data_IF_554117915646
#
_entry.id   IF_554117915646
#
_cell.length_a   1.000
_cell.length_b   1.000
_cell.length_c   1.000
_cell.angle_alpha   90.00
_cell.angle_beta   90.00
_cell.angle_gamma   90.00
#
_symmetry.space_group_name_H-M   'P 1'
#
loop_
_entity.id
_entity.type
_entity.pdbx_description
1 polymer ?
#
# COMPACT_ATOMS: atom_id res chain seq x y z
N UNK A 1 2.74 -15.61 5.41
CA UNK A 1 3.86 -14.15 6.19
C UNK A 1 2.13 -12.96 6.41
N UNK A 2 2.54 -12.11 7.36
CA UNK A 2 1.70 -11.13 7.64
C UNK A 2 2.25 -9.85 7.37
N UNK A 3 1.88 -8.05 7.09
CA UNK A 3 2.33 -6.96 7.06
C UNK A 3 1.33 -6.42 8.16
N UNK A 4 2.39 -6.06 8.91
CA UNK A 4 1.83 -5.19 10.15
C UNK A 4 1.82 -3.58 9.93
N UNK A 5 1.41 -2.92 10.73
CA UNK A 5 1.44 -1.28 10.73
C UNK A 5 1.52 -1.50 12.00
N UNK A 6 2.74 -0.38 12.30
CA UNK A 6 3.11 0.56 13.95
C UNK A 6 1.16 0.69 13.72
N UNK A 7 0.67 1.23 14.92
CA UNK A 7 -0.54 1.76 15.20
C UNK A 7 -1.13 2.65 13.86
N UNK A 8 -2.37 2.25 13.13
CA UNK A 8 -2.20 3.72 12.00
C UNK A 8 -2.63 5.00 12.00
N UNK A 9 -3.11 5.20 13.33
CA UNK A 9 -3.34 7.02 13.62
C UNK A 9 -2.95 7.23 14.60
N UNK A 10 -1.55 6.67 15.04
CA UNK A 10 -0.87 7.13 16.52
C UNK A 10 0.00 8.86 15.69
N UNK A 11 -0.51 9.62 16.52
CA UNK A 11 0.06 10.89 16.55
C UNK A 11 1.52 10.71 17.14
N UNK A 12 1.93 9.62 17.62
CA UNK A 12 3.13 9.20 18.53
C UNK A 12 4.12 8.79 17.87
N UNK A 13 4.03 7.99 16.55
CA UNK A 13 4.62 7.35 15.62
C UNK A 13 5.08 9.18 14.30
N UNK A 14 6.48 9.81 14.68
CA UNK A 14 6.81 10.51 13.40
C UNK A 14 6.66 9.91 12.06
N UNK A 15 6.18 10.96 11.22
CA UNK A 15 6.20 10.39 9.64
C UNK A 15 7.09 9.59 9.25
N UNK A 16 8.45 9.91 9.34
CA UNK A 16 9.37 9.13 8.90
C UNK A 16 9.57 7.98 9.23
N UNK A 17 9.24 7.35 10.71
CA UNK A 17 9.13 5.78 10.77
C UNK A 17 8.06 5.21 10.44
N UNK A 18 7.09 5.72 9.94
CA UNK A 18 5.29 5.06 9.42
C UNK A 18 5.80 3.93 8.50
N UNK A 19 6.93 3.23 8.42
CA UNK A 19 7.30 1.74 8.12
C UNK A 19 5.93 0.52 8.13
N UNK A 20 6.09 -0.04 7.01
CA UNK A 20 5.31 -1.57 7.24
C UNK A 20 6.18 -2.16 8.03
N UNK A 21 5.57 -3.18 8.74
CA UNK A 21 6.58 -4.24 9.32
C UNK A 21 5.84 -5.67 8.98
N UNK A 22 6.75 -6.32 8.97
CA UNK A 22 6.33 -8.16 8.72
C UNK A 22 6.68 -9.02 9.36
N UNK A 23 5.51 -9.69 9.74
CA UNK A 23 5.98 -11.56 10.61
C UNK A 23 5.15 -12.14 9.81
N UNK A 24 6.16 -13.68 10.05
CA UNK A 24 5.39 -14.99 9.82
C UNK A 24 5.19 -16.08 10.26
N UNK A 25 4.55 -16.62 9.79
CA UNK A 25 3.63 -18.22 10.91
C UNK A 25 4.06 -19.38 9.90
N UNK A 26 4.96 -20.57 10.27
CA UNK A 26 4.92 -22.03 9.66
C UNK A 26 4.08 -22.39 10.21
N UNK A 27 2.93 -22.49 11.24
CA UNK A 27 2.76 -23.62 11.74
C UNK A 27 0.84 -22.99 11.97
N UNK A 28 0.36 -22.08 10.72
CA UNK A 28 -0.86 -21.78 10.24
C UNK A 28 -1.68 -20.80 11.02
N UNK A 29 -0.77 -19.91 11.70
CA UNK A 29 -1.03 -18.75 12.33
C UNK A 29 -1.00 -18.80 13.76
N UNK A 30 -0.52 -20.56 14.80
CA UNK A 30 -0.42 -20.25 16.15
C UNK A 30 0.91 -19.60 16.99
N UNK A 31 2.22 -19.49 16.20
CA UNK A 31 3.16 -19.14 16.73
C UNK A 31 3.56 -17.52 15.68
N UNK A 32 4.13 -16.59 15.81
CA UNK A 32 4.90 -15.74 15.03
C UNK A 32 6.42 -15.61 14.90
N UNK A 33 6.99 -15.27 13.96
CA UNK A 33 8.15 -14.50 14.03
C UNK A 33 8.38 -13.50 14.99
N UNK A 34 9.31 -13.25 15.18
CA UNK A 34 10.08 -11.38 14.99
C UNK A 34 9.48 -10.40 14.71
N UNK A 35 8.73 -9.55 14.47
CA UNK A 35 8.71 -8.73 13.61
C UNK A 35 9.83 -7.83 13.69
N UNK A 36 10.14 -7.56 12.00
CA UNK A 36 10.89 -7.14 10.85
C UNK A 36 10.55 -5.82 10.27
N UNK A 37 11.12 -4.39 10.47
CA UNK A 37 10.74 -3.53 9.66
C UNK A 37 11.29 -3.93 8.29
N UNK A 38 10.87 -3.40 7.29
CA UNK A 38 10.57 -3.40 5.75
C UNK A 38 10.90 -1.90 5.66
N UNK A 39 10.99 -1.88 4.11
CA UNK A 39 11.95 -0.48 3.23
C UNK A 39 10.42 0.37 2.86
N UNK A 40 9.14 -0.68 2.89
CA UNK A 40 7.77 0.10 2.56
C UNK A 40 7.38 1.15 3.52
N UNK A 41 7.45 2.02 2.91
CA UNK A 41 7.37 3.29 3.49
C UNK A 41 5.28 3.73 3.35
N UNK A 42 4.37 3.50 4.27
CA UNK A 42 2.85 3.69 3.87
C UNK A 42 2.19 2.76 4.47
N UNK A 43 0.93 2.83 4.01
CA UNK A 43 -0.16 2.14 5.42
C UNK A 43 -1.58 2.06 4.92
N UNK A 44 -2.75 1.43 5.37
CA UNK A 44 -2.65 0.36 5.35
C UNK A 44 -2.11 -0.86 4.40
N UNK A 45 -1.39 -2.10 4.28
CA UNK A 45 -0.87 -3.03 3.82
C UNK A 45 -2.52 -4.07 2.58
N UNK A 46 -1.98 -4.37 1.47
CA UNK A 46 -2.38 -5.51 1.04
C UNK A 46 -1.70 -6.51 0.63
N UNK A 47 -1.45 -7.94 0.86
CA UNK A 47 -0.66 -8.93 0.43
C UNK A 47 -1.95 -9.66 -0.72
N UNK A 48 -0.99 -10.02 -1.60
CA UNK A 48 -1.82 -10.92 -2.45
C UNK A 48 -0.59 -11.92 -3.73
N UNK A 49 -0.84 -13.22 -3.36
CA UNK A 49 -0.27 -14.29 -4.00
C UNK A 49 -0.50 -14.43 -5.35
N UNK A 50 0.54 -14.07 -6.64
CA UNK A 50 -0.26 -13.81 -7.89
C UNK A 50 0.21 -15.44 -8.39
N UNK A 51 -1.06 -15.63 -9.29
CA UNK A 51 -0.56 -16.64 -10.18
C UNK A 51 0.56 -17.46 -10.65
N UNK A 52 1.79 -16.09 -10.99
CA UNK A 52 3.06 -16.46 -11.15
C UNK A 52 3.80 -16.93 -9.98
N UNK A 53 3.22 -16.82 -8.71
CA UNK A 53 4.36 -17.36 -7.55
C UNK A 53 5.03 -15.96 -6.82
N UNK A 54 4.75 -14.91 -7.37
CA UNK A 54 5.27 -13.56 -6.69
C UNK A 54 4.15 -13.26 -5.80
N UNK A 55 4.98 -12.58 -4.92
CA UNK A 55 3.92 -11.81 -3.65
C UNK A 55 3.74 -10.08 -4.11
N UNK A 56 2.47 -9.72 -4.36
CA UNK A 56 2.15 -8.26 -4.25
C UNK A 56 1.90 -7.55 -3.23
N UNK A 57 2.42 -6.68 -2.60
CA UNK A 57 1.77 -5.66 -1.47
C UNK A 57 1.45 -4.29 -1.93
N UNK A 58 0.48 -4.10 -2.26
CA UNK A 58 -0.17 -2.42 -2.44
C UNK A 58 -0.72 -2.28 -0.96
N UNK A 59 -0.49 -0.54 -0.72
CA UNK A 59 -0.20 0.11 0.19
C UNK A 59 -0.67 1.55 -0.20
N UNK A 60 -1.40 2.56 0.97
CA UNK A 60 -1.08 3.67 1.15
C UNK A 60 -0.37 4.33 1.11
N UNK A 61 -0.39 5.55 0.45
CA UNK A 61 1.01 5.96 0.92
C UNK A 61 0.65 7.77 0.86
N UNK A 62 0.72 8.33 1.91
CA UNK A 62 0.04 9.20 3.14
C UNK A 62 0.83 10.11 3.04
N UNK A 63 1.61 10.59 1.97
CA UNK A 63 3.38 11.92 1.72
C UNK A 63 3.22 12.53 0.77
N UNK A 64 3.75 13.28 0.42
CA UNK A 64 3.78 13.81 -0.97
C UNK A 64 4.27 12.67 -1.91
N UNK A 65 4.37 12.34 -2.86
CA UNK A 65 3.30 12.82 -3.71
C UNK A 65 2.32 11.77 -3.20
N UNK A 66 1.00 12.53 -2.72
CA UNK A 66 -0.27 11.49 -1.83
C UNK A 66 -0.54 10.25 -3.30
N UNK A 67 -0.82 9.12 -2.81
CA UNK A 67 -1.81 8.10 -3.44
C UNK A 67 -1.46 6.89 -3.12
N UNK A 68 -1.19 5.77 -4.01
CA UNK A 68 -1.36 4.42 -3.47
C UNK A 68 -0.32 3.74 -4.42
N UNK A 69 0.45 3.35 -3.58
CA UNK A 69 1.71 2.12 -4.29
C UNK A 69 1.32 1.04 -4.11
N UNK A 70 2.38 -0.07 -5.03
CA UNK A 70 2.63 -1.24 -4.29
C UNK A 70 4.07 -1.44 -4.94
N UNK A 71 4.72 -3.04 -4.14
CA UNK A 71 6.01 -3.31 -4.24
C UNK A 71 5.75 -5.25 -4.42
N UNK A 72 6.45 -5.79 -4.96
CA UNK A 72 6.85 -7.16 -5.42
C UNK A 72 8.01 -7.49 -4.69
N UNK A 73 7.58 -8.77 -4.46
CA UNK A 73 8.50 -10.13 -4.06
C UNK A 73 8.54 -10.88 -4.50
N UNK A 74 9.55 -11.48 -5.13
CA UNK A 74 9.95 -12.39 -6.14
C UNK A 74 10.60 -13.76 -5.41
N UNK A 75 10.76 -13.83 -4.16
CA UNK A 75 11.78 -14.80 -2.86
C UNK A 75 10.96 -15.29 -1.69
N UNK A 76 9.38 -15.13 -2.14
CA UNK A 76 8.33 -15.71 -0.73
C UNK A 76 8.34 -14.26 0.44
N UNK A 77 8.53 -13.31 0.13
CA UNK A 77 8.28 -12.16 1.14
C UNK A 77 9.82 -11.77 1.53
N UNK A 78 10.76 -12.55 1.60
CA UNK A 78 12.10 -12.63 1.96
C UNK A 78 12.17 -11.08 1.63
N UNK A 79 12.51 -10.46 0.58
CA UNK A 79 12.85 -9.08 -0.22
C UNK A 79 11.80 -8.49 -0.65
N UNK A 80 12.11 -6.93 -1.02
CA UNK A 80 10.85 -6.08 -1.58
C UNK A 80 11.94 -5.55 -2.71
N UNK A 81 11.09 -5.44 -3.67
CA UNK A 81 11.54 -4.72 -5.14
C UNK A 81 11.45 -3.03 -4.42
N UNK A 82 11.66 -2.34 -3.55
CA UNK A 82 11.44 -1.20 -3.07
C UNK A 82 11.84 0.35 -3.80
N UNK A 83 13.13 -0.42 -4.51
CA UNK A 83 13.79 0.75 -5.84
C UNK A 83 12.76 0.78 -7.02
N UNK A 84 12.13 -0.13 -7.17
CA UNK A 84 10.80 -0.47 -8.17
C UNK A 84 10.06 -0.42 -8.05
N UNK A 85 9.37 0.32 -6.61
CA UNK A 85 7.94 0.66 -6.05
C UNK A 85 7.24 1.63 -7.42
N UNK A 86 6.49 0.06 -7.36
CA UNK A 86 5.09 0.88 -8.41
C UNK A 86 4.14 1.87 -7.68
N UNK A 87 4.16 2.91 -8.80
CA UNK A 87 2.77 4.17 -8.74
C UNK A 87 1.70 3.78 -9.20
N UNK A 88 0.28 3.67 -7.97
CA UNK A 88 -0.72 3.71 -9.10
C UNK A 88 -1.58 4.41 -9.01
N UNK A 89 -1.29 5.33 -8.56
CA UNK A 89 -1.52 7.04 -7.68
C UNK A 89 -0.96 7.54 -7.59
N UNK A 90 -0.50 8.92 -7.51
CA UNK A 90 -0.14 10.08 -7.29
C UNK A 90 -0.74 11.29 -7.25
N UNK A 91 -1.52 11.42 -7.25
CA UNK A 91 -2.54 12.66 -7.61
C UNK A 91 -3.58 13.07 -6.15
N UNK A 92 -3.63 11.98 -4.93
CA UNK A 92 -4.59 12.42 -3.81
C UNK A 92 -4.17 14.03 -3.41
N UNK A 93 -4.91 14.23 -2.70
CA UNK A 93 -5.33 15.78 -2.62
C UNK A 93 -3.98 16.25 -2.03
N UNK A 94 -3.19 17.25 -2.40
CA UNK A 94 -1.97 17.81 -2.27
C UNK A 94 -2.47 19.18 -1.33
N UNK A 95 -1.50 18.92 -0.11
CA UNK A 95 -1.83 20.11 0.76
C UNK A 95 -0.97 21.15 0.61
N UNK A 96 -1.30 22.45 -0.71
CA UNK A 96 -0.61 23.44 -1.37
C UNK A 96 -1.34 24.62 -0.67
N UNK A 97 -2.41 24.45 0.49
CA UNK A 97 -2.51 25.22 1.38
C UNK A 97 -4.06 26.17 0.95
N UNK A 98 -4.40 25.66 -0.10
CA UNK A 98 -5.81 26.50 -0.11
C UNK A 98 -6.82 25.16 -0.60
N UNK A 99 -7.96 24.78 0.60
CA UNK A 99 -8.61 24.00 0.19
C UNK A 99 -10.06 24.83 0.91
N UNK A 100 -10.65 25.58 -0.04
CA UNK A 100 -12.34 25.62 0.04
C UNK A 100 -12.91 24.37 0.33
N UNK A 101 -13.28 23.71 1.16
CA UNK A 101 -13.74 22.14 1.76
C UNK A 101 -13.27 21.57 2.76
N UNK A 102 -13.91 20.63 2.96
CA UNK A 102 -13.86 19.87 4.72
C UNK A 102 -13.12 18.86 4.50
N UNK A 103 -12.33 18.15 3.17
CA UNK A 103 -11.54 17.09 3.02
C UNK A 103 -10.07 16.71 4.11
N UNK A 104 -9.83 16.14 4.44
CA UNK A 104 -8.31 16.10 5.17
C UNK A 104 -7.00 15.58 4.38
N UNK A 105 -6.59 16.35 4.45
CA UNK A 105 -5.02 15.90 3.90
C UNK A 105 -4.43 14.15 4.09
N UNK A 106 -4.03 13.43 3.41
CA UNK A 106 -3.98 12.21 3.61
C UNK A 106 -5.01 11.56 3.82
N UNK A 107 -6.19 11.96 3.48
CA UNK A 107 -7.45 10.73 3.38
C UNK A 107 -7.81 10.03 2.25
N UNK A 108 -6.73 8.67 2.34
CA UNK A 108 -6.95 8.02 1.03
C UNK A 108 -6.05 6.43 1.42
N UNK A 109 -6.26 5.53 0.92
CA UNK A 109 -5.77 4.37 0.60
C UNK A 109 -6.76 2.88 0.68
N UNK A 110 -5.90 2.17 2.02
CA UNK A 110 -7.13 1.01 2.24
C UNK A 110 -6.90 0.40 0.88
N UNK A 111 -5.69 0.09 0.10
CA UNK A 111 -5.94 -0.66 -1.07
C UNK A 111 -6.32 -2.42 -0.75
N UNK A 112 -7.46 -3.04 -2.17
CA UNK A 112 -7.20 -4.27 -2.50
C UNK A 112 -7.36 -4.40 -4.05
N UNK A 113 -6.50 -5.68 -3.66
CA UNK A 113 -5.77 -6.19 -5.14
C UNK A 113 -6.73 -7.22 -5.49
N UNK A 114 -6.99 -7.15 -6.53
CA UNK A 114 -6.97 -9.26 -6.86
C UNK A 114 -6.26 -8.97 -8.97
N UNK A 115 -5.99 -10.14 -8.96
CA UNK A 115 -5.30 -10.75 -10.41
C UNK A 115 -6.72 -11.30 -11.14
N UNK A 116 -7.14 -10.20 -12.43
CA UNK A 116 -7.93 -10.88 -13.50
C UNK A 116 -7.76 -12.03 -14.44
N UNK A 117 -8.93 -13.06 -14.74
CA UNK A 117 -8.72 -13.51 -16.42
C UNK A 117 -7.59 -13.62 -17.07
N UNK A 118 -7.35 -12.38 -17.25
CA UNK A 118 -6.58 -12.00 -18.36
C UNK A 118 -4.77 -11.51 -17.88
N UNK A 119 -4.78 -11.47 -16.42
CA UNK A 119 -3.22 -11.58 -16.22
C UNK A 119 -3.36 -10.43 -15.61
N UNK A 120 -4.32 -9.16 -15.71
CA UNK A 120 -4.08 -7.63 -15.37
C UNK A 120 -4.37 -7.52 -13.96
N UNK A 121 -3.98 -6.73 -13.14
CA UNK A 121 -4.10 -6.35 -11.79
C UNK A 121 -5.54 -5.49 -12.05
N UNK A 122 -6.40 -5.30 -10.41
CA UNK A 122 -7.65 -4.47 -10.49
C UNK A 122 -7.29 -4.61 -9.01
N UNK A 123 -6.39 -3.06 -8.39
CA UNK A 123 -6.39 -2.41 -7.27
C UNK A 123 -7.68 -1.58 -6.99
N UNK A 124 -8.52 -1.62 -5.98
CA UNK A 124 -9.77 -0.64 -5.69
C UNK A 124 -9.27 -0.06 -3.87
N UNK A 125 -9.60 1.09 -3.87
CA UNK A 125 -8.92 1.94 -2.58
C UNK A 125 -9.92 3.06 -2.56
N UNK A 126 -9.95 3.90 -1.49
CA UNK A 126 -10.92 5.22 -0.95
C UNK A 126 -9.62 6.18 -1.39
N UNK A 127 -10.10 7.58 -1.90
CA UNK A 127 -9.25 8.71 -2.31
C UNK A 127 -10.07 10.04 -2.19
N UNK A 128 -9.36 10.88 -1.57
CA UNK A 128 -10.00 12.54 -1.71
C UNK A 128 -8.87 13.00 -2.70
N UNK A 129 -9.81 14.31 -3.89
CA UNK A 129 -9.06 14.47 -4.90
C UNK A 129 -9.37 16.41 -4.60
N UNK A 130 -9.00 16.54 -5.71
CA UNK A 130 -9.08 18.50 -5.69
C UNK A 130 -10.11 19.43 -5.31
N UNK A 131 -11.15 18.64 -5.63
CA UNK A 131 -12.81 18.80 -5.24
C UNK A 131 -13.67 18.31 -4.07
N UNK A 132 -12.13 17.84 -2.91
CA UNK A 132 -12.66 17.62 -1.48
C UNK A 132 -13.36 16.36 -1.56
N UNK A 133 -13.66 15.54 -2.45
CA UNK A 133 -14.94 14.50 -2.50
C UNK A 133 -14.24 13.32 -1.68
N UNK A 134 -14.41 12.48 -0.89
CA UNK A 134 -13.96 11.32 -0.78
C UNK A 134 -14.82 10.10 -1.57
N UNK A 135 -13.76 9.26 -2.44
CA UNK A 135 -14.70 8.37 -3.16
C UNK A 135 -14.32 7.14 -2.87
N UNK A 136 -14.96 5.81 -3.52
CA UNK A 136 -13.72 4.52 -3.97
C UNK A 136 -13.34 5.05 -5.06
N UNK A 137 -12.23 4.52 -5.63
CA UNK A 137 -11.67 4.76 -6.98
C UNK A 137 -10.80 3.10 -7.35
N UNK A 138 -10.02 3.45 -8.43
CA UNK A 138 -9.34 2.11 -8.75
C UNK A 138 -8.65 2.17 -9.97
N UNK A 139 -7.23 1.42 -9.89
CA UNK A 139 -6.23 1.40 -11.10
C UNK A 139 -6.38 -0.08 -11.52
N UNK A 140 -7.01 -0.45 -12.94
CA UNK A 140 -6.65 -1.50 -13.70
C UNK A 140 -4.83 -1.35 -14.44
N UNK A 141 -4.16 -2.30 -13.78
CA UNK A 141 -2.66 -2.53 -14.36
C UNK A 141 -2.19 -3.35 -14.55
N UNK A 142 -0.99 -3.59 -15.39
CA UNK A 142 -0.31 -4.81 -15.35
C UNK A 142 1.19 -4.47 -15.08
N UNK A 143 1.78 -6.01 -14.76
CA UNK A 143 3.33 -5.72 -14.46
C UNK A 143 3.67 -6.32 -15.76
N UNK A 144 5.13 -5.45 -16.51
CA UNK A 144 5.65 -5.79 -17.42
C UNK A 144 6.64 -7.04 -17.40
N UNK A 145 6.19 -7.33 -18.43
CA UNK A 145 6.65 -8.83 -18.61
C UNK A 145 8.20 -9.00 -19.16
N UNK A 146 8.65 -9.45 -18.22
CA UNK A 146 10.09 -9.93 -18.02
C UNK A 146 10.83 -10.80 -19.19
#
# INVERSE_FOLDING_TARGET
>A
MAMVRTSSGSKRIPQEEKYLFQTHSDDGGKTWSEVSKTEMWGYPPHLLLLSSGDVLCSYGYRRVPYGVRACLSRDGCATWEIADEIVLRDDGLTTDGTVAGKGTPADLGYPRTVELSDGSLFTVYYMTLGDSVTHVAATRWALDQA
#
